data_IF_260734301746
#
_entry.id   IF_260734301746
#
_cell.length_a   1.000
_cell.length_b   1.000
_cell.length_c   1.000
_cell.angle_alpha   90.00
_cell.angle_beta   90.00
_cell.angle_gamma   90.00
#
_symmetry.space_group_name_H-M   'P 1'
#
loop_
_entity.id
_entity.type
_entity.pdbx_description
1 polymer ?
#
# COMPACT_ATOMS: atom_id res chain seq x y z
N UNK A 1 10.84 15.36 -8.09
CA UNK A 1 10.79 16.86 -8.69
C UNK A 1 10.44 18.00 -7.56
N UNK A 2 11.92 17.74 -6.98
CA UNK A 2 12.05 19.02 -6.16
C UNK A 2 11.86 20.26 -6.06
N UNK A 3 10.93 20.74 -5.58
CA UNK A 3 10.58 22.35 -5.11
C UNK A 3 11.88 23.09 -4.61
N UNK A 4 12.78 23.40 -5.43
CA UNK A 4 13.05 24.38 -4.97
C UNK A 4 12.57 26.03 -4.54
N UNK A 5 12.47 26.38 -3.26
CA UNK A 5 12.21 27.33 -2.86
C UNK A 5 13.63 28.38 -3.24
N UNK A 6 13.29 29.35 -4.07
CA UNK A 6 13.71 30.71 -4.54
C UNK A 6 14.42 31.19 -2.81
N UNK A 7 15.37 31.33 -2.43
CA UNK A 7 15.41 32.24 -1.12
C UNK A 7 16.16 33.51 -1.65
N UNK A 8 15.28 34.02 -2.54
CA UNK A 8 16.18 35.47 -2.79
C UNK A 8 15.24 36.28 -1.47
N UNK A 9 16.43 36.87 -1.01
CA UNK A 9 16.38 37.71 0.49
C UNK A 9 15.76 39.08 -0.32
N UNK A 10 14.53 39.31 -0.34
CA UNK A 10 14.65 40.48 -0.66
C UNK A 10 13.88 40.88 0.73
N UNK A 11 13.71 42.08 1.29
CA UNK A 11 13.66 42.65 2.46
C UNK A 11 12.80 42.60 3.33
N UNK A 12 13.17 42.94 4.71
CA UNK A 12 12.08 42.48 6.04
C UNK A 12 10.49 42.79 6.18
N UNK A 13 10.23 43.05 4.65
CA UNK A 13 8.67 42.96 4.14
C UNK A 13 8.19 41.69 3.66
N UNK A 14 8.90 40.40 3.20
CA UNK A 14 9.12 39.65 2.12
C UNK A 14 8.92 38.13 2.36
N UNK A 15 8.24 38.14 3.90
CA UNK A 15 7.60 36.79 4.26
C UNK A 15 6.54 36.26 3.11
N UNK A 16 5.92 35.57 2.33
CA UNK A 16 4.95 35.38 1.74
C UNK A 16 3.52 35.16 2.24
N UNK A 17 2.29 35.38 1.60
CA UNK A 17 1.14 35.40 2.32
C UNK A 17 0.88 33.65 3.06
N UNK A 18 1.22 32.98 2.12
CA UNK A 18 1.33 31.50 2.34
C UNK A 18 1.98 31.21 3.40
N UNK A 19 3.32 31.69 3.88
CA UNK A 19 4.26 31.15 4.92
C UNK A 19 3.45 31.71 6.40
N UNK A 20 2.50 32.69 6.14
CA UNK A 20 2.12 32.99 7.25
C UNK A 20 0.27 33.06 7.15
N UNK A 21 -0.17 32.27 6.39
CA UNK A 21 -1.82 32.18 6.17
C UNK A 21 -2.19 31.62 7.57
N UNK A 22 -1.47 30.39 8.28
CA UNK A 22 -2.41 30.43 9.71
C UNK A 22 -3.02 31.43 10.30
N UNK A 23 -1.51 33.17 10.63
CA UNK A 23 -1.67 33.30 11.10
C UNK A 23 -2.79 34.41 10.73
N UNK A 24 -3.29 34.40 9.18
CA UNK A 24 -3.96 35.50 8.48
C UNK A 24 -5.40 34.85 8.61
N UNK A 25 -5.54 33.22 8.58
CA UNK A 25 -6.28 32.43 8.71
C UNK A 25 -7.43 32.81 10.08
N UNK A 26 -6.44 32.78 11.48
CA UNK A 26 -6.69 33.36 12.61
C UNK A 26 -6.85 34.38 12.76
N UNK A 27 -6.80 35.79 12.15
CA UNK A 27 -7.64 37.34 12.38
C UNK A 27 -8.70 37.02 11.72
N UNK A 28 -9.42 36.29 10.67
CA UNK A 28 -10.63 36.46 10.14
C UNK A 28 -11.64 35.61 11.36
N UNK A 29 -10.91 34.74 12.13
CA UNK A 29 -11.73 34.04 12.93
C UNK A 29 -11.78 34.86 14.72
N UNK A 30 -10.84 35.19 14.77
CA UNK A 30 -10.84 36.26 15.54
C UNK A 30 -12.41 37.09 15.83
N UNK A 31 -11.86 37.81 14.63
CA UNK A 31 -13.19 38.77 13.79
C UNK A 31 -14.97 38.19 13.73
N UNK A 32 -14.60 36.87 13.19
CA UNK A 32 -15.80 35.95 13.44
C UNK A 32 -16.41 35.96 15.14
N UNK A 33 -15.69 35.19 15.85
CA UNK A 33 -15.80 35.22 17.39
C UNK A 33 -16.09 36.46 18.00
N UNK A 34 -15.55 37.91 18.15
CA UNK A 34 -15.67 38.86 18.56
C UNK A 34 -17.15 39.28 18.01
N UNK A 35 -17.43 39.19 16.75
CA UNK A 35 -18.73 39.96 16.17
C UNK A 35 -19.62 39.11 16.30
N UNK A 36 -20.02 38.00 17.33
CA UNK A 36 -20.59 36.97 18.01
C UNK A 36 -20.58 37.31 19.34
N UNK A 37 -19.52 37.65 19.98
CA UNK A 37 -19.50 38.14 21.03
C UNK A 37 -19.81 39.11 21.52
N UNK A 38 -19.36 40.38 20.59
CA UNK A 38 -20.03 41.47 20.98
C UNK A 38 -20.48 42.32 19.80
N UNK A 39 -21.66 42.56 19.30
CA UNK A 39 -22.25 43.36 18.38
C UNK A 39 -21.63 44.73 17.44
N UNK A 40 -20.93 45.08 18.64
CA UNK A 40 -19.94 46.12 18.35
C UNK A 40 -18.63 46.67 18.26
N UNK A 41 -18.01 45.18 18.35
CA UNK A 41 -17.07 44.91 18.08
C UNK A 41 -15.76 45.35 16.55
N UNK A 42 -15.41 46.00 17.07
CA UNK A 42 -14.56 47.48 16.21
C UNK A 42 -13.49 46.53 15.11
N UNK A 43 -13.22 46.62 14.06
CA UNK A 43 -12.36 45.93 13.47
C UNK A 43 -11.94 46.76 12.10
N UNK A 44 -11.19 46.32 11.09
CA UNK A 44 -10.89 46.62 10.19
C UNK A 44 -11.91 46.32 9.00
N UNK A 45 -12.45 47.64 8.16
CA UNK A 45 -13.44 47.36 7.74
C UNK A 45 -13.24 46.58 6.19
N UNK A 46 -12.15 46.47 5.96
CA UNK A 46 -11.82 45.84 4.38
C UNK A 46 -11.93 44.02 5.09
N UNK A 47 -11.99 43.87 6.17
CA UNK A 47 -11.85 42.48 7.09
C UNK A 47 -13.82 41.85 6.01
N UNK A 48 -14.70 43.35 6.29
CA UNK A 48 -15.82 42.78 6.33
C UNK A 48 -16.73 41.63 5.05
N UNK A 49 -16.21 41.85 3.86
CA UNK A 49 -16.01 41.02 2.96
C UNK A 49 -15.38 40.06 2.71
N UNK A 50 -14.97 39.53 4.02
CA UNK A 50 -14.33 38.50 3.73
C UNK A 50 -14.53 37.29 4.89
N UNK A 51 -15.29 37.95 5.81
CA UNK A 51 -15.49 37.22 6.99
C UNK A 51 -16.78 36.10 6.81
N UNK A 52 -17.58 36.51 5.69
CA UNK A 52 -18.72 35.82 5.20
C UNK A 52 -18.13 34.05 4.17
N UNK A 53 -16.56 34.21 3.70
CA UNK A 53 -15.98 33.14 3.25
C UNK A 53 -15.86 31.86 3.74
N UNK A 54 -15.78 30.85 3.40
CA UNK A 54 -15.70 29.78 4.25
C UNK A 54 -14.19 29.61 3.95
N UNK A 55 -13.29 29.64 3.12
CA UNK A 55 -11.97 29.76 3.14
C UNK A 55 -11.39 30.91 2.41
N UNK A 56 -10.12 30.88 2.83
CA UNK A 56 -9.22 32.21 2.01
C UNK A 56 -8.52 31.72 0.78
N UNK A 57 -9.10 32.65 -0.14
CA UNK A 57 -8.33 32.42 -1.67
C UNK A 57 -6.77 33.35 -1.29
N UNK A 58 -5.63 33.06 -1.99
CA UNK A 58 -4.55 33.60 -1.88
C UNK A 58 -4.47 35.15 -2.17
N UNK A 59 -5.98 35.60 -2.99
CA UNK A 59 -6.17 37.19 -2.81
C UNK A 59 -6.21 37.82 -1.96
N UNK A 60 -7.02 36.92 -1.07
CA UNK A 60 -7.47 37.51 0.17
C UNK A 60 -7.03 37.81 1.16
N UNK A 61 -6.17 36.63 1.05
CA UNK A 61 -4.69 36.67 2.29
C UNK A 61 -3.94 38.27 2.43
N UNK A 62 -3.51 38.61 0.90
CA UNK A 62 -2.81 39.57 0.73
C UNK A 62 -3.82 41.04 1.54
N UNK A 63 -5.04 40.76 1.30
CA UNK A 63 -6.24 42.21 1.51
C UNK A 63 -6.04 41.93 3.32
N UNK A 64 -6.06 40.54 3.55
CA UNK A 64 -6.06 39.93 5.25
C UNK A 64 -4.89 40.73 5.54
N UNK A 65 -3.59 40.71 5.30
CA UNK A 65 -2.54 41.04 5.61
C UNK A 65 -2.15 42.55 5.78
N UNK A 66 -2.98 43.33 4.00
CA UNK A 66 -2.91 44.76 4.16
C UNK A 66 -3.73 45.63 5.45
N UNK A 67 -4.88 45.03 5.68
CA UNK A 67 -5.47 45.31 6.65
C UNK A 67 -5.14 45.27 7.75
N UNK A 68 -4.55 44.34 8.71
CA UNK A 68 -3.97 44.57 9.89
C UNK A 68 -3.01 44.98 9.92
N UNK A 69 -1.80 44.52 8.66
CA UNK A 69 -0.21 45.80 8.84
C UNK A 69 -0.76 47.40 9.04
N UNK A 70 -1.90 47.62 8.40
CA UNK A 70 -2.33 49.38 8.72
C UNK A 70 -3.04 49.39 9.77
N UNK A 71 -3.46 48.39 10.95
CA UNK A 71 -4.18 49.09 12.13
C UNK A 71 -3.02 48.20 13.52
N UNK A 72 -2.68 49.01 13.92
CA UNK A 72 -2.14 48.98 14.87
C UNK A 72 -2.45 48.39 16.41
N UNK A 73 -3.85 49.06 16.66
CA UNK A 73 -4.44 49.23 17.65
C UNK A 73 -5.25 47.83 17.30
N UNK A 74 -5.61 47.67 16.39
CA UNK A 74 -6.66 45.94 16.15
C UNK A 74 -5.81 44.65 16.79
N UNK A 75 -4.18 45.26 15.88
CA UNK A 75 -3.29 43.97 16.58
C UNK A 75 -3.00 43.97 17.42
N UNK A 76 -2.53 44.80 18.28
CA UNK A 76 -2.91 45.04 20.18
C UNK A 76 -3.80 44.59 20.75
N UNK A 77 -4.81 44.77 19.95
CA UNK A 77 -6.54 44.22 20.53
C UNK A 77 -6.03 42.75 20.86
N UNK A 78 -5.56 42.52 19.51
CA UNK A 78 -5.53 41.10 19.07
C UNK A 78 -4.34 39.72 19.64
N UNK A 79 -3.12 40.87 20.26
CA UNK A 79 -2.37 39.91 20.89
C UNK A 79 -2.31 40.24 22.38
N UNK A 80 -3.41 41.33 22.80
CA UNK A 80 -3.69 41.01 24.23
C UNK A 80 -4.66 40.09 24.93
N UNK A 81 -5.37 39.44 23.56
CA UNK A 81 -6.69 38.26 23.88
C UNK A 81 -6.26 37.08 23.30
N UNK A 82 -5.10 37.22 22.87
CA UNK A 82 -4.37 35.55 22.26
C UNK A 82 -4.06 34.74 23.41
N UNK A 83 -5.13 33.46 23.03
CA UNK A 83 -4.70 32.28 23.95
C UNK A 83 -3.15 31.93 24.18
N UNK A 84 -2.74 31.14 25.21
CA UNK A 84 -1.15 30.65 25.26
C UNK A 84 -0.79 29.81 24.20
N UNK A 85 -1.77 29.00 23.88
CA UNK A 85 -1.14 27.15 22.91
C UNK A 85 -1.66 27.97 21.85
N UNK A 86 -1.52 28.96 21.37
CA UNK A 86 -1.76 29.37 19.58
C UNK A 86 -0.15 29.33 18.65
N UNK A 87 -0.85 29.11 17.94
CA UNK A 87 0.13 28.84 16.84
C UNK A 87 1.30 29.96 16.71
N UNK A 88 2.49 28.98 17.08
CA UNK A 88 3.75 30.01 17.47
C UNK A 88 4.34 31.56 16.12
N UNK A 89 3.87 31.29 14.79
CA UNK A 89 3.38 31.65 13.52
C UNK A 89 2.25 32.52 13.88
N UNK A 90 1.23 32.24 14.20
CA UNK A 90 0.01 33.29 14.47
C UNK A 90 0.49 34.30 15.48
N UNK A 91 1.41 33.55 16.62
CA UNK A 91 2.04 34.81 17.74
C UNK A 91 2.90 35.95 17.57
N UNK A 92 3.97 35.36 16.65
CA UNK A 92 4.80 36.30 16.37
C UNK A 92 4.50 37.52 15.33
N UNK A 93 3.47 36.62 14.15
CA UNK A 93 2.87 37.64 13.57
C UNK A 93 2.25 39.11 13.49
N UNK A 94 1.78 38.31 14.85
CA UNK A 94 0.33 39.70 15.57
C UNK A 94 1.57 40.30 16.36
N UNK A 95 2.26 39.72 17.53
CA UNK A 95 3.13 40.61 18.16
C UNK A 95 4.22 41.32 18.17
N UNK A 96 4.72 40.84 16.80
CA UNK A 96 6.22 41.08 16.35
C UNK A 96 7.17 41.35 17.32
N UNK A 97 8.01 40.87 18.07
CA UNK A 97 8.64 41.03 18.66
C UNK A 97 10.03 41.21 18.29
N UNK A 98 11.05 41.46 18.62
CA UNK A 98 12.14 41.82 17.76
C UNK A 98 12.85 40.54 17.18
N UNK A 99 12.58 40.68 15.78
CA UNK A 99 13.23 39.27 14.98
C UNK A 99 12.07 38.83 14.40
N UNK A 100 10.88 38.93 14.94
CA UNK A 100 10.05 38.01 14.41
C UNK A 100 9.39 37.11 13.08
N UNK A 101 10.50 38.18 11.83
CA UNK A 101 10.81 37.76 10.42
C UNK A 101 11.50 36.38 10.59
N UNK A 102 12.50 36.17 11.43
CA UNK A 102 13.60 35.00 11.62
C UNK A 102 13.01 34.23 11.95
N UNK A 103 12.01 34.48 13.34
CA UNK A 103 11.33 33.32 13.94
C UNK A 103 10.45 32.37 13.08
N UNK A 104 9.91 33.65 12.38
CA UNK A 104 8.27 32.28 11.46
C UNK A 104 9.52 31.91 10.37
N UNK A 105 10.63 32.25 9.66
CA UNK A 105 11.41 31.76 8.20
C UNK A 105 11.77 30.28 9.53
N UNK A 106 12.51 30.38 10.26
CA UNK A 106 12.97 29.36 11.08
C UNK A 106 11.89 28.23 11.53
N UNK A 107 10.60 28.45 12.18
CA UNK A 107 10.08 27.64 12.47
C UNK A 107 9.32 26.89 11.00
N UNK A 108 9.08 27.53 9.98
CA UNK A 108 8.69 27.16 8.52
C UNK A 108 9.81 26.29 8.01
N UNK A 109 10.79 26.38 8.45
CA UNK A 109 12.58 25.89 7.81
C UNK A 109 11.72 24.05 8.86
N UNK A 110 12.05 24.50 10.22
CA UNK A 110 11.66 23.30 10.86
C UNK A 110 10.48 22.46 10.52
N UNK A 111 9.00 22.66 10.29
CA UNK A 111 8.08 22.50 9.70
C UNK A 111 8.67 21.55 8.64
N UNK A 112 9.13 21.67 7.52
CA UNK A 112 9.64 21.39 6.40
C UNK A 112 10.18 20.06 6.51
N UNK A 113 11.27 20.28 7.19
CA UNK A 113 11.99 19.13 7.46
C UNK A 113 11.77 18.23 8.44
N UNK A 114 10.71 18.61 9.52
CA UNK A 114 9.80 17.38 9.95
C UNK A 114 9.09 16.59 9.29
N UNK A 115 8.34 17.26 7.97
CA UNK A 115 7.47 16.86 7.15
C UNK A 115 8.37 15.97 6.39
N UNK A 116 9.29 16.13 5.97
CA UNK A 116 10.23 15.55 4.79
C UNK A 116 10.92 14.57 5.73
N UNK A 117 11.26 14.36 6.92
CA UNK A 117 11.55 13.27 7.98
C UNK A 117 10.67 12.16 8.04
N UNK A 118 9.33 12.37 8.50
CA UNK A 118 8.04 11.72 8.22
C UNK A 118 7.96 11.29 6.83
N UNK A 119 8.07 11.65 5.73
CA UNK A 119 7.87 11.27 4.47
C UNK A 119 8.42 10.12 4.39
N UNK A 120 10.56 10.66 4.80
CA UNK A 120 11.08 9.13 4.98
C UNK A 120 11.05 7.76 5.70
N UNK A 121 10.49 8.45 6.70
CA UNK A 121 9.94 7.06 7.62
C UNK A 121 9.33 6.81 7.01
N UNK A 122 8.28 7.23 6.17
CA UNK A 122 7.04 6.30 5.46
C UNK A 122 7.27 5.52 4.56
N UNK A 123 8.70 6.18 3.72
CA UNK A 123 9.18 5.30 2.79
C UNK A 123 9.75 3.94 2.98
N UNK A 124 10.43 4.33 3.80
CA UNK A 124 11.23 3.06 4.59
C UNK A 124 10.62 2.13 5.03
N UNK A 125 9.31 2.41 5.89
CA UNK A 125 8.12 1.35 5.98
C UNK A 125 7.59 0.90 4.95
N UNK A 126 7.42 1.37 4.07
CA UNK A 126 6.83 1.17 2.78
C UNK A 126 7.54 0.15 1.82
N UNK A 127 9.09 0.24 1.88
CA UNK A 127 9.64 -0.69 1.32
C UNK A 127 10.20 -1.54 2.00
N UNK A 128 10.22 -1.63 3.50
CA UNK A 128 10.31 -2.82 4.78
C UNK A 128 9.11 -3.91 4.58
N UNK A 129 7.40 -3.39 4.38
CA UNK A 129 6.71 -4.24 3.86
C UNK A 129 6.47 -4.50 2.47
N UNK A 130 7.01 -4.33 1.56
CA UNK A 130 7.17 -5.00 0.19
C UNK A 130 8.09 -5.85 0.35
N UNK A 131 9.31 -5.93 0.66
CA UNK A 131 10.50 -6.62 1.14
C UNK A 131 10.26 -8.04 1.30
N UNK A 132 9.19 -7.96 3.05
CA UNK A 132 9.02 -8.79 3.89
C UNK A 132 7.54 -9.64 2.97
N UNK A 133 6.92 -8.78 2.45
CA UNK A 133 5.51 -9.72 1.33
C UNK A 133 6.53 -10.46 0.12
N UNK A 134 7.58 -9.86 -0.69
CA UNK A 134 8.48 -10.56 -1.32
C UNK A 134 8.85 -11.78 -0.80
N UNK A 135 9.77 -11.69 0.30
CA UNK A 135 10.18 -12.83 0.84
C UNK A 135 9.42 -14.11 1.56
N UNK A 136 8.09 -13.88 1.94
CA UNK A 136 7.05 -14.79 2.26
C UNK A 136 6.52 -15.45 1.09
N UNK A 137 5.92 -14.59 -0.09
CA UNK A 137 5.41 -15.26 -1.21
C UNK A 137 7.31 -16.10 -1.59
N UNK A 138 8.14 -15.52 -1.63
CA UNK A 138 9.32 -16.48 -2.32
C UNK A 138 8.71 -17.82 -1.42
N UNK A 139 9.16 -17.47 0.09
CA UNK A 139 9.01 -18.82 0.72
C UNK A 139 8.00 -20.23 0.41
N UNK A 140 6.99 -19.20 0.55
CA UNK A 140 5.83 -19.93 -0.41
C UNK A 140 5.66 -20.81 -1.54
N UNK A 141 6.67 -20.37 -2.58
CA UNK A 141 6.60 -20.51 -3.38
C UNK A 141 7.11 -21.65 -4.16
N UNK A 142 8.56 -21.67 -2.66
CA UNK A 142 9.63 -22.98 -2.63
C UNK A 142 8.94 -23.90 -1.78
N UNK A 143 8.20 -23.81 -0.56
CA UNK A 143 7.28 -24.88 -0.18
C UNK A 143 6.53 -25.21 -1.46
N UNK A 144 6.02 -25.09 -2.13
CA UNK A 144 4.94 -25.39 -3.11
C UNK A 144 5.73 -25.98 -3.92
N UNK A 145 6.81 -25.65 -4.50
CA UNK A 145 7.76 -26.56 -5.56
C UNK A 145 8.23 -27.84 -4.77
N UNK A 146 8.57 -27.57 -3.72
CA UNK A 146 8.91 -29.03 -2.89
C UNK A 146 8.45 -29.92 -2.44
N UNK A 147 7.09 -29.51 -2.04
CA UNK A 147 5.90 -30.15 -2.17
C UNK A 147 5.29 -30.96 -3.27
N UNK A 148 5.56 -29.97 -4.63
CA UNK A 148 5.04 -30.80 -6.52
C UNK A 148 6.34 -31.46 -6.40
N UNK A 149 7.37 -31.21 -6.54
CA UNK A 149 8.56 -32.05 -6.50
C UNK A 149 8.48 -33.61 -6.02
N UNK A 150 8.06 -33.79 -4.33
CA UNK A 150 7.78 -34.95 -3.97
C UNK A 150 6.77 -35.66 -4.19
N UNK A 151 5.68 -35.01 -4.65
CA UNK A 151 4.53 -35.58 -5.18
C UNK A 151 4.37 -36.21 -6.79
N UNK A 152 5.59 -35.78 -7.69
CA UNK A 152 5.90 -36.06 -9.12
C UNK A 152 6.64 -37.13 -9.15
N UNK A 153 7.70 -37.43 -7.76
CA UNK A 153 8.83 -38.18 -7.49
C UNK A 153 7.87 -39.52 -6.93
N UNK A 154 6.72 -39.47 -6.16
CA UNK A 154 5.54 -40.41 -5.71
C UNK A 154 4.91 -41.27 -6.71
N UNK A 155 4.37 -40.16 -7.93
CA UNK A 155 3.68 -40.62 -8.88
C UNK A 155 4.62 -41.31 -10.14
N UNK A 156 6.16 -41.23 -10.20
CA UNK A 156 6.70 -42.17 -10.65
C UNK A 156 6.54 -42.96 -10.12
N UNK A 157 6.97 -43.75 -8.77
CA UNK A 157 7.32 -45.21 -8.62
C UNK A 157 5.96 -45.16 -8.70
N UNK A 158 4.86 -44.83 -8.74
CA UNK A 158 3.40 -45.68 -8.24
C UNK A 158 3.30 -46.02 -10.17
N UNK A 159 3.82 -45.14 -10.78
CA UNK A 159 3.87 -45.77 -12.15
C UNK A 159 4.89 -46.78 -12.64
N UNK A 160 5.87 -46.46 -12.19
CA UNK A 160 6.90 -47.92 -12.17
C UNK A 160 6.86 -49.13 -11.55
N UNK A 161 6.30 -48.75 -10.75
CA UNK A 161 5.40 -50.31 -9.92
C UNK A 161 4.45 -50.71 -10.78
N UNK A 162 3.21 -49.68 -11.29
CA UNK A 162 2.02 -50.35 -11.98
C UNK A 162 2.67 -50.94 -13.44
N UNK A 163 3.95 -50.13 -13.95
CA UNK A 163 4.09 -51.39 -15.33
C UNK A 163 4.90 -52.70 -14.64
N UNK A 164 5.40 -52.48 -13.39
CA UNK A 164 6.07 -54.11 -13.46
C UNK A 164 4.81 -55.02 -12.97
N UNK A 165 4.06 -54.81 -12.16
CA UNK A 165 2.43 -55.09 -12.27
C UNK A 165 2.09 -55.53 -13.22
N UNK A 166 1.97 -54.96 -14.34
CA UNK A 166 1.02 -55.01 -15.84
C UNK A 166 2.20 -56.24 -16.77
N UNK A 167 3.58 -56.10 -16.62
CA UNK A 167 4.75 -56.61 -17.04
C UNK A 167 4.41 -58.38 -16.70
N UNK A 168 4.16 -58.09 -14.92
CA UNK A 168 4.26 -59.72 -14.65
C UNK A 168 2.78 -60.20 -15.13
N UNK A 169 1.51 -59.58 -14.77
CA UNK A 169 -0.05 -60.22 -15.38
C UNK A 169 0.68 -60.52 -17.10
N UNK A 170 0.96 -59.50 -17.79
CA UNK A 170 1.10 -59.88 -19.38
C UNK A 170 2.07 -61.30 -19.53
N UNK A 171 3.06 -61.62 -18.49
CA UNK A 171 3.80 -63.06 -18.40
C UNK A 171 2.85 -64.06 -17.92
N UNK A 172 1.34 -64.01 -17.03
CA UNK A 172 0.90 -64.91 -16.51
C UNK A 172 -0.31 -65.32 -17.46
N UNK A 173 -0.59 -64.23 -18.55
CA UNK A 173 -1.80 -64.63 -19.30
C UNK A 173 -0.75 -65.46 -20.58
N UNK A 174 0.55 -65.13 -20.51
CA UNK A 174 1.34 -66.04 -22.06
C UNK A 174 1.37 -67.44 -21.25
N UNK A 175 1.48 -67.53 -19.78
CA UNK A 175 1.75 -69.02 -20.02
C UNK A 175 0.55 -69.68 -19.73
N UNK A 176 -0.63 -68.86 -19.35
CA UNK A 176 -1.88 -69.48 -19.21
C UNK A 176 -2.27 -69.66 -21.26
N UNK A 177 -1.96 -69.04 -21.79
CA UNK A 177 -2.37 -69.28 -23.16
C UNK A 177 -1.28 -70.58 -23.69
N UNK A 178 -0.38 -70.37 -23.43
CA UNK A 178 0.97 -71.39 -24.13
C UNK A 178 -0.20 -72.85 -23.12
N UNK A 179 -0.60 -72.96 -22.11
CA UNK A 179 -1.00 -73.83 -21.39
C UNK A 179 -2.34 -74.35 -21.76
N UNK A 180 -3.28 -73.58 -22.14
CA UNK A 180 -4.99 -73.74 -23.15
C UNK A 180 -4.40 -74.24 -24.15
N UNK A 181 -2.83 -73.80 -24.90
CA UNK A 181 -2.83 -74.51 -26.77
C UNK A 181 -2.27 -75.87 -26.02
N UNK A 182 -1.46 -76.32 -25.39
CA UNK A 182 -1.01 -77.28 -24.92
C UNK A 182 -1.71 -78.50 -24.65
N UNK A 183 -2.97 -77.93 -23.61
CA UNK A 183 -4.39 -78.64 -23.44
C UNK A 183 -5.57 -79.09 -24.65
N UNK A 184 -5.23 -77.76 -25.56
CA UNK A 184 -6.02 -78.13 -27.22
C UNK A 184 -5.06 -79.12 -27.81
N UNK A 185 -4.11 -79.36 -27.70
CA UNK A 185 -3.02 -80.50 -28.55
C UNK A 185 -3.11 -82.02 -27.98
N UNK A 186 -3.36 -82.09 -26.89
CA UNK A 186 -3.43 -83.55 -26.01
C UNK A 186 -4.96 -83.38 -26.19
N UNK A 187 -5.70 -82.78 -25.97
CA UNK A 187 -7.12 -83.18 -26.11
C UNK A 187 -7.74 -84.07 -27.87
N UNK A 188 -6.74 -83.17 -29.08
CA UNK A 188 -6.90 -83.42 -30.26
C UNK A 188 -6.54 -84.82 -30.16
N UNK A 189 -5.09 -84.99 -29.80
CA UNK A 189 -4.50 -86.30 -29.86
C UNK A 189 -5.25 -87.68 -28.83
N UNK A 190 -5.76 -87.11 -28.01
CA UNK A 190 -6.96 -87.81 -27.29
C UNK A 190 -7.98 -88.54 -28.16
N UNK A 191 -8.55 -87.52 -28.81
CA UNK A 191 -10.08 -87.68 -30.11
C UNK A 191 -9.49 -88.60 -30.92
N UNK A 192 -8.24 -88.41 -31.62
CA UNK A 192 -7.78 -89.18 -32.46
C UNK A 192 -7.04 -90.55 -32.71
N UNK A 193 -7.12 -90.81 -31.08
CA UNK A 193 -6.82 -92.00 -30.70
C UNK A 193 -8.23 -93.05 -30.26
N UNK A 194 -9.27 -92.60 -29.77
CA UNK A 194 -10.56 -92.68 -29.30
C UNK A 194 -11.10 -92.99 -30.89
N UNK A 195 -10.78 -92.33 -31.92
CA UNK A 195 -11.75 -92.38 -32.75
C UNK A 195 -11.22 -93.71 -33.40
N UNK A 196 -9.56 -93.58 -33.87
CA UNK A 196 -8.81 -94.86 -34.00
C UNK A 196 -9.36 -96.50 -33.65
N UNK A 197 -9.76 -96.32 -32.09
CA UNK A 197 -9.85 -97.48 -31.35
C UNK A 197 -11.72 -97.86 -31.79
N UNK A 198 -12.74 -97.04 -31.99
CA UNK A 198 -13.93 -97.11 -32.70
C UNK A 198 -14.08 -97.30 -33.96
N UNK A 199 -12.57 -97.05 -34.60
CA UNK A 199 -12.78 -97.87 -36.23
C UNK A 199 -12.23 -99.13 -36.07
N UNK A 200 -11.51 -99.78 -35.16
CA UNK A 200 -10.93 -101.20 -35.01
C UNK A 200 -12.05 -101.83 -34.53
N UNK A 201 -13.20 -101.04 -33.53
CA UNK A 201 -13.94 -102.08 -32.94
C UNK A 201 -14.95 -102.59 -34.28
N UNK A 202 -15.20 -101.39 -34.80
CA UNK A 202 -16.26 -101.44 -36.09
C UNK A 202 -15.64 -102.19 -37.22
N UNK A 203 -14.27 -102.81 -37.31
CA UNK A 203 -14.02 -103.97 -38.18
C UNK A 203 -13.60 -105.32 -37.52
N UNK A 204 -13.99 -105.30 -36.69
CA UNK A 204 -13.93 -106.90 -35.64
C UNK A 204 -15.10 -107.47 -35.91
#
# INVERSE_FOLDING_TARGET
>A
MTVRYDHTVANPGDISELAIRPALEYVIEFVRQGRVSDPGFRYPAHLRQLLARPRLLKSDLRRVRKAVDGDEEFRALMASSMPDDVDLIVRWWITRPDGWEDLILTEIEERARQTEDAHAAADVVREQRRRRAAEQRAQTAETARDESLEHITALRAENDALREELAHYESKQQDVDETIAGLRQELRHANDRLQAAQDRLAKS
#
